data_IF_135833066478
#
_entry.id   IF_135833066478
#
_cell.length_a   1.000
_cell.length_b   1.000
_cell.length_c   1.000
_cell.angle_alpha   90.00
_cell.angle_beta   90.00
_cell.angle_gamma   90.00
#
_symmetry.space_group_name_H-M   'P 1'
#
loop_
_entity.id
_entity.type
_entity.pdbx_description
1 polymer ?
#
# COMPACT_ATOMS: atom_id res chain seq x y z
N UNK A 1 -18.27 -5.61 1.50
CA UNK A 1 -18.19 -6.06 2.59
C UNK A 1 -16.79 -5.77 3.18
N UNK A 2 -16.26 -6.50 4.69
CA UNK A 2 -15.34 -6.18 4.99
C UNK A 2 -14.74 -7.00 5.55
N UNK A 3 -13.69 -7.12 6.11
CA UNK A 3 -13.20 -8.31 7.04
C UNK A 3 -11.71 -7.67 8.03
N UNK A 4 -11.59 -8.25 9.04
CA UNK A 4 -10.45 -7.62 10.08
C UNK A 4 -9.37 -8.85 9.45
N UNK A 5 -8.24 -7.63 9.23
CA UNK A 5 -7.12 -8.86 9.24
C UNK A 5 -5.66 -7.93 9.77
N UNK A 6 -4.93 -8.99 9.70
CA UNK A 6 -3.49 -8.12 10.40
C UNK A 6 -2.13 -7.99 9.71
N UNK A 7 -1.45 -7.73 9.97
CA UNK A 7 -0.32 -7.43 9.55
C UNK A 7 0.75 -6.92 10.03
N UNK A 8 1.90 -6.78 9.17
CA UNK A 8 3.07 -5.96 9.77
C UNK A 8 4.20 -5.88 8.79
N UNK A 9 5.71 -5.47 9.77
CA UNK A 9 6.43 -5.76 9.26
C UNK A 9 7.28 -6.87 8.67
N UNK A 10 8.11 -7.39 8.50
CA UNK A 10 8.99 -8.39 8.39
C UNK A 10 9.72 -9.15 9.57
N UNK A 11 10.26 -8.44 10.32
CA UNK A 11 10.90 -8.66 11.54
C UNK A 11 10.11 -8.76 12.73
N UNK A 12 8.62 -8.47 12.63
CA UNK A 12 7.79 -8.36 13.30
C UNK A 12 7.60 -6.83 14.59
N UNK A 13 8.78 -6.34 14.45
CA UNK A 13 8.47 -5.27 15.45
C UNK A 13 7.59 -4.26 15.45
N UNK A 14 6.76 -3.66 14.04
CA UNK A 14 5.47 -3.82 13.87
C UNK A 14 4.10 -4.55 13.22
N UNK A 15 3.27 -4.30 14.20
CA UNK A 15 2.17 -4.94 13.32
C UNK A 15 0.31 -3.80 13.77
N UNK A 16 -0.08 -4.36 13.15
CA UNK A 16 -1.16 -3.23 12.74
C UNK A 16 -2.76 -4.51 12.57
N UNK A 17 -3.43 -3.66 12.55
CA UNK A 17 -4.88 -4.80 12.45
C UNK A 17 -5.59 -3.27 11.42
N UNK A 18 -6.51 -4.06 10.34
CA UNK A 18 -7.34 -3.27 9.23
C UNK A 18 -8.65 -3.80 8.95
N UNK A 19 -9.16 -3.36 8.89
CA UNK A 19 -10.79 -3.36 8.42
C UNK A 19 -10.56 -3.35 6.48
N UNK A 20 -10.44 -4.44 5.88
CA UNK A 20 -10.16 -4.56 4.68
C UNK A 20 -11.53 -5.10 3.63
N UNK A 21 -11.31 -4.18 2.51
CA UNK A 21 -12.31 -5.00 1.37
C UNK A 21 -12.44 -6.21 1.50
N UNK A 22 -13.57 -7.07 1.08
CA UNK A 22 -13.44 -8.39 0.72
C UNK A 22 -14.20 -8.72 -0.32
N UNK A 23 -13.69 -9.19 -1.55
CA UNK A 23 -12.57 -9.79 -1.76
C UNK A 23 -11.66 -8.52 -1.66
N UNK A 24 -10.18 -9.06 -1.21
CA UNK A 24 -8.79 -7.44 -1.56
C UNK A 24 -9.18 -7.28 -3.03
N UNK A 25 -9.15 -5.59 -2.61
CA UNK A 25 -8.71 -4.88 -3.83
C UNK A 25 -7.65 -3.85 -3.65
N UNK A 26 -6.41 -4.14 -4.90
CA UNK A 26 -5.57 -3.75 -4.86
C UNK A 26 -5.39 -2.70 -5.99
N UNK A 27 -4.18 -1.73 -6.13
CA UNK A 27 -3.22 -1.28 -7.06
C UNK A 27 -2.63 -0.93 -6.91
N UNK A 28 -1.71 -0.58 -8.36
CA UNK A 28 -0.32 -0.19 -8.18
C UNK A 28 -0.27 1.34 -8.34
N UNK A 29 1.11 2.30 -8.42
CA UNK A 29 1.26 3.56 -8.76
C UNK A 29 2.89 3.57 -9.70
N UNK A 30 2.91 4.21 -10.26
CA UNK A 30 3.89 4.22 -11.01
C UNK A 30 4.60 5.97 -10.71
N UNK A 31 4.43 6.14 -9.65
CA UNK A 31 5.45 7.53 -9.34
C UNK A 31 6.48 6.81 -8.30
N UNK A 32 7.68 7.78 -8.11
CA UNK A 32 9.07 7.87 -8.00
C UNK A 32 8.88 7.05 -6.56
N UNK A 33 8.18 7.02 -5.60
CA UNK A 33 8.72 6.75 -4.91
C UNK A 33 7.81 5.09 -5.09
N UNK A 34 6.66 5.03 -5.34
CA UNK A 34 5.21 3.71 -5.46
C UNK A 34 5.97 2.84 -6.46
N UNK A 35 6.71 3.25 -7.49
CA UNK A 35 7.57 2.29 -8.41
C UNK A 35 8.78 1.57 -7.62
N UNK A 36 9.95 2.32 -6.85
CA UNK A 36 10.70 2.00 -6.29
C UNK A 36 10.80 1.10 -5.00
N UNK A 37 9.03 1.06 -4.44
CA UNK A 37 9.12 0.31 -3.43
C UNK A 37 8.15 -1.21 -4.25
N UNK A 38 7.66 -1.32 -5.23
CA UNK A 38 6.91 -2.22 -5.74
C UNK A 38 5.61 -2.77 -5.30
N UNK A 39 5.09 -1.74 -5.14
CA UNK A 39 3.87 -1.98 -4.16
C UNK A 39 2.82 -2.14 -4.66
N UNK A 40 1.80 -3.10 -4.46
CA UNK A 40 0.55 -3.46 -4.01
C UNK A 40 -0.52 -2.73 -3.22
N UNK A 41 -1.67 -1.84 -3.53
CA UNK A 41 -1.78 -0.94 -2.25
C UNK A 41 -3.51 -1.57 -1.79
N UNK A 42 -4.11 -1.55 -0.44
CA UNK A 42 -5.09 -1.31 -0.49
C UNK A 42 -5.41 -0.67 -0.11
N UNK A 43 -6.82 0.42 0.00
CA UNK A 43 -6.84 1.70 0.35
C UNK A 43 -8.15 1.12 1.31
N UNK A 44 -7.49 1.59 2.70
CA UNK A 44 -8.68 1.86 4.32
C UNK A 44 -8.89 2.90 4.68
N UNK A 45 -10.04 3.28 5.22
CA UNK A 45 -10.51 4.57 5.86
C UNK A 45 -8.96 4.96 6.92
N UNK A 46 -9.30 6.02 7.66
CA UNK A 46 -7.80 5.97 8.44
C UNK A 46 -8.33 5.51 9.88
N UNK A 47 -9.56 5.60 10.34
CA UNK A 47 -9.88 4.86 11.52
C UNK A 47 -10.38 3.36 11.49
N UNK A 48 -10.23 2.97 10.55
CA UNK A 48 -9.83 1.65 10.28
C UNK A 48 -8.92 0.76 10.22
N UNK A 49 -7.58 1.28 10.37
CA UNK A 49 -6.18 0.79 10.68
C UNK A 49 -5.72 1.12 11.92
N UNK A 50 -5.14 0.27 13.02
CA UNK A 50 -4.84 0.57 14.09
C UNK A 50 -3.30 -0.19 14.32
N UNK A 51 -2.10 0.65 15.02
CA UNK A 51 -0.97 -0.06 14.96
C UNK A 51 -1.22 -0.68 16.49
N UNK A 52 -1.06 -2.05 16.41
CA UNK A 52 -1.14 -3.20 17.32
C UNK A 52 -0.10 -3.25 18.18
N UNK A 53 1.53 -2.97 17.83
CA UNK A 53 2.76 -3.24 17.81
C UNK A 53 3.71 -2.22 17.11
N UNK A 54 4.42 -1.80 17.77
CA UNK A 54 5.53 -0.95 16.98
C UNK A 54 5.66 0.27 16.99
N UNK A 55 4.24 1.27 17.06
CA UNK A 55 3.71 2.38 16.63
C UNK A 55 4.88 3.44 17.21
N UNK A 56 5.87 3.41 18.58
CA UNK A 56 6.78 4.22 18.90
C UNK A 56 7.68 4.35 18.16
N UNK A 57 8.27 2.99 17.52
CA UNK A 57 9.86 2.64 17.00
C UNK A 57 9.58 2.74 15.49
N UNK A 58 8.11 2.46 14.66
CA UNK A 58 8.08 3.07 13.03
C UNK A 58 8.17 4.27 12.66
N UNK A 59 9.34 4.51 11.66
CA UNK A 59 9.87 5.24 11.31
C UNK A 59 8.64 6.10 10.03
N UNK A 60 8.71 7.66 10.03
CA UNK A 60 8.33 8.26 8.93
C UNK A 60 9.09 8.56 8.28
N UNK A 61 8.73 8.42 6.17
CA UNK A 61 9.32 9.50 5.47
C UNK A 61 8.59 10.09 4.75
N UNK A 62 8.71 11.13 4.99
CA UNK A 62 7.78 12.38 3.73
C UNK A 62 9.06 12.91 2.56
N UNK A 63 9.06 13.81 2.08
CA UNK A 63 9.57 14.56 0.86
C UNK A 63 8.71 15.46 0.05
N UNK A 64 8.93 16.06 -0.94
CA UNK A 64 8.49 17.14 -1.87
C UNK A 64 7.68 18.30 -0.75
N UNK A 65 6.11 18.09 -1.13
CA UNK A 65 5.39 18.50 -0.28
C UNK A 65 4.81 18.52 0.89
N UNK A 66 5.69 17.37 1.57
CA UNK A 66 5.55 16.50 2.62
C UNK A 66 4.07 16.23 2.96
N UNK A 67 2.94 15.99 2.40
CA UNK A 67 1.54 15.92 2.49
C UNK A 67 1.86 14.44 2.74
N UNK A 68 2.32 13.17 1.52
CA UNK A 68 2.54 12.12 1.78
C UNK A 68 3.09 11.53 3.30
N UNK A 69 2.61 10.95 3.81
CA UNK A 69 3.62 10.04 5.22
C UNK A 69 3.83 8.61 4.80
N UNK A 70 4.86 8.14 4.59
CA UNK A 70 5.20 6.92 4.05
C UNK A 70 5.83 6.32 5.63
N UNK A 71 5.47 4.82 6.55
CA UNK A 71 5.48 4.54 7.24
C UNK A 71 6.22 3.47 6.96
N UNK A 72 7.44 3.12 7.86
CA UNK A 72 7.82 1.39 7.69
C UNK A 72 9.16 1.30 9.07
N UNK A 73 9.14 0.30 9.01
CA UNK A 73 9.83 -0.29 10.37
C UNK A 73 11.81 -0.07 10.18
N UNK A 74 12.15 0.77 11.11
CA UNK A 74 13.42 1.13 10.91
C UNK A 74 14.24 0.27 10.79
N UNK A 75 14.16 -1.02 11.11
CA UNK A 75 14.83 -2.40 11.67
C UNK A 75 15.10 -2.95 10.45
N UNK A 76 13.74 -3.49 9.81
CA UNK A 76 13.71 -4.27 8.89
C UNK A 76 13.68 -3.88 7.55
N UNK A 77 13.19 -2.35 7.29
CA UNK A 77 13.35 -1.77 6.34
C UNK A 77 11.61 -1.63 5.23
N UNK A 78 11.32 -2.55 6.05
CA UNK A 78 9.57 -3.04 4.90
C UNK A 78 8.56 -2.08 5.12
N UNK A 79 8.17 -1.10 4.43
CA UNK A 79 7.28 -0.42 3.97
C UNK A 79 5.97 -1.06 4.43
N UNK A 80 5.12 -0.62 5.77
CA UNK A 80 4.21 -1.14 6.09
C UNK A 80 2.51 -0.36 5.29
N UNK A 81 2.92 1.03 5.84
CA UNK A 81 1.01 1.45 5.08
C UNK A 81 1.82 3.03 5.06
N UNK A 82 1.09 3.42 4.20
CA UNK A 82 1.20 5.39 3.75
C UNK A 82 -0.23 5.87 3.68
N UNK A 83 0.08 7.58 4.01
CA UNK A 83 -1.36 7.82 3.93
C UNK A 83 -1.10 8.71 2.31
N UNK A 84 -1.65 8.76 1.54
CA UNK A 84 -1.35 9.07 0.24
C UNK A 84 -1.60 10.71 -0.20
N UNK A 85 -0.54 11.52 -0.95
CA UNK A 85 -1.20 12.99 -1.24
C UNK A 85 -2.76 13.08 -1.73
N UNK A 86 -2.70 12.16 -2.74
CA UNK A 86 -4.28 12.15 -3.61
C UNK A 86 -5.33 11.84 -3.10
N UNK A 87 -5.25 11.37 -1.61
CA UNK A 87 -6.59 11.44 -0.35
C UNK A 87 -6.06 11.41 0.55
N UNK A 88 -5.89 12.29 1.43
CA UNK A 88 -5.41 12.08 2.73
C UNK A 88 -6.27 11.34 3.90
N UNK A 89 -7.72 11.27 3.67
CA UNK A 89 -8.66 10.70 4.25
C UNK A 89 -8.46 8.93 4.71
N UNK A 90 -7.28 8.69 3.76
CA UNK A 90 -7.26 6.52 3.51
C UNK A 90 -6.14 6.59 4.03
N UNK A 91 -5.49 5.27 4.19
CA UNK A 91 -4.22 4.53 4.24
C UNK A 91 -3.96 3.78 2.84
N UNK A 92 -2.90 3.63 2.49
CA UNK A 92 -2.64 2.73 1.27
C UNK A 92 -1.60 1.76 2.36
N UNK A 93 -2.61 0.40 2.33
CA UNK A 93 -1.60 -0.76 3.33
C UNK A 93 -0.91 -1.18 1.66
N UNK A 94 0.12 -1.96 2.76
CA UNK A 94 1.18 -2.39 1.30
C UNK A 94 0.76 -3.76 1.34
N UNK A 95 -0.40 -4.30 0.91
CA UNK A 95 -0.68 -5.67 1.00
C UNK A 95 0.11 -6.89 0.80
N UNK A 96 1.51 -6.54 0.52
CA UNK A 96 2.61 -7.81 1.13
C UNK A 96 2.62 -7.96 2.45
N UNK A 97 2.40 -6.43 3.50
CA UNK A 97 2.53 -6.72 4.55
C UNK A 97 1.07 -7.43 5.16
N UNK A 98 0.25 -7.90 4.98
CA UNK A 98 -0.99 -8.39 5.37
C UNK A 98 -0.92 -9.94 5.45
N UNK A 99 -1.15 -10.66 6.50
CA UNK A 99 -0.53 -12.01 6.96
C UNK A 99 -1.37 -12.64 5.97
N UNK A 100 -0.73 -13.97 5.00
CA UNK A 100 -1.16 -14.68 4.56
C UNK A 100 -1.41 -14.49 2.87
N UNK A 101 -1.31 -12.88 2.45
CA UNK A 101 -1.49 -12.06 1.50
C UNK A 101 -0.08 -12.31 0.28
N UNK A 102 -0.23 -12.90 -0.54
CA UNK A 102 0.74 -12.79 -1.62
C UNK A 102 0.25 -11.89 -3.20
N UNK A 103 1.30 -11.22 -2.79
CA UNK A 103 1.33 -9.57 -3.49
C UNK A 103 0.97 -9.99 -4.90
N UNK A 104 1.70 -11.65 -5.43
CA UNK A 104 1.56 -11.28 -7.23
C UNK A 104 -0.13 -12.28 -6.94
N UNK A 105 -0.28 -13.32 -6.41
CA UNK A 105 -1.23 -14.24 -7.05
C UNK A 105 -2.57 -13.68 -6.47
N UNK A 106 -2.36 -13.28 -5.24
CA UNK A 106 -3.94 -12.56 -4.76
C UNK A 106 -4.34 -11.40 -5.45
N UNK A 107 -3.54 -10.79 -5.78
CA UNK A 107 -4.02 -9.13 -7.42
C UNK A 107 -3.30 -9.80 -8.38
N UNK A 108 -3.69 -10.92 -9.32
CA UNK A 108 -3.63 -11.29 -10.70
C UNK A 108 -3.26 -10.46 -11.85
N UNK A 109 -4.36 -9.38 -11.57
CA UNK A 109 -4.47 -8.30 -12.55
C UNK A 109 -4.56 -7.26 -12.01
N UNK A 110 -3.74 -5.82 -11.60
CA UNK A 110 -3.69 -4.53 -10.91
C UNK A 110 -3.83 -3.67 -12.07
N UNK A 111 -4.26 -2.72 -11.49
CA UNK A 111 -4.40 -1.35 -12.33
C UNK A 111 -2.87 -0.59 -11.64
N UNK A 112 -2.10 -0.28 -12.74
CA UNK A 112 -1.31 0.70 -12.28
C UNK A 112 -1.39 2.51 -12.41
N UNK A 113 -1.94 2.94 -11.34
CA UNK A 113 -2.14 4.74 -11.46
C UNK A 113 -0.95 4.88 -11.77
N UNK A 114 -1.59 6.59 -12.76
CA UNK A 114 -0.22 7.23 -13.03
C UNK A 114 -0.13 7.95 -12.44
N UNK A 115 0.67 8.11 -11.54
CA UNK A 115 1.45 9.28 -10.41
C UNK A 115 2.55 9.62 -10.97
N UNK A 116 3.25 9.89 -12.18
CA UNK A 116 4.29 10.48 -12.61
C UNK A 116 3.47 11.69 -13.22
N UNK A 117 1.86 11.46 -13.69
CA UNK A 117 1.35 12.69 -14.17
C UNK A 117 0.00 12.97 -12.92
N UNK A 118 0.66 13.23 -11.51
CA UNK A 118 -0.15 13.28 -10.77
C UNK A 118 -1.49 14.09 -10.70
N UNK A 119 -2.87 13.62 -10.68
CA UNK A 119 -4.06 14.91 -11.10
C UNK A 119 -4.14 15.80 -9.76
N UNK A 120 -3.10 16.04 -8.91
CA UNK A 120 -2.64 17.20 -8.05
C UNK A 120 -1.95 18.42 -8.53
N UNK A 121 -0.92 17.90 -9.89
CA UNK A 121 0.10 18.54 -10.75
C UNK A 121 -0.42 19.38 -11.88
N UNK A 122 -1.54 18.46 -12.08
CA UNK A 122 -1.40 18.60 -13.92
C UNK A 122 -3.46 18.97 -14.25
N UNK A 123 -3.99 18.35 -12.87
CA UNK A 123 -5.33 19.06 -12.99
C UNK A 123 -6.04 17.43 -13.58
N UNK A 124 -7.51 17.62 -13.40
CA UNK A 124 -8.40 16.57 -13.82
C UNK A 124 -8.15 15.68 -13.36
N UNK A 125 -8.45 14.09 -13.38
CA UNK A 125 -8.73 13.14 -12.72
C UNK A 125 -8.12 11.72 -12.87
N UNK A 126 -7.85 11.15 -11.69
CA UNK A 126 -6.84 9.86 -11.76
C UNK A 126 -7.21 9.05 -13.04
N UNK A 127 -5.44 8.52 -13.63
CA UNK A 127 -5.68 7.92 -14.92
C UNK A 127 -4.95 6.92 -14.71
N UNK A 128 -5.46 5.72 -15.40
CA UNK A 128 -4.21 4.31 -15.83
C UNK A 128 -3.26 4.58 -16.97
N UNK A 129 -1.35 4.34 -16.01
CA UNK A 129 -0.76 4.04 -16.68
C UNK A 129 -1.18 2.73 -17.49
N UNK A 130 -1.35 1.81 -17.18
CA UNK A 130 -1.47 0.53 -17.58
C UNK A 130 -1.82 -0.60 -16.64
N UNK A 131 -1.49 -2.06 -16.09
CA UNK A 131 -2.11 -2.90 -15.78
C UNK A 131 -1.40 -4.17 -16.02
N UNK A 132 -1.03 -4.52 -14.60
CA UNK A 132 0.04 -5.67 -14.39
C UNK A 132 -0.65 -6.46 -14.24
N UNK A 133 -0.18 -8.02 -15.16
CA UNK A 133 -0.51 -9.20 -14.47
C UNK A 133 0.00 -10.65 -13.74
N UNK A 134 -0.06 -11.39 -13.49
CA UNK A 134 0.28 -12.28 -12.83
C UNK A 134 0.34 -13.56 -13.45
N UNK A 135 1.06 -13.91 -14.19
CA UNK A 135 0.19 -15.63 -14.45
C UNK A 135 1.20 -16.68 -13.93
N UNK A 136 0.69 -17.42 -13.26
CA UNK A 136 1.07 -18.98 -12.56
C UNK A 136 1.53 -19.76 -13.86
N UNK A 137 3.11 -19.58 -12.68
CA UNK A 137 4.03 -21.53 -13.86
C UNK A 137 2.81 -22.27 -14.02
N UNK A 138 2.97 -22.78 -14.89
CA UNK A 138 2.68 -24.58 -15.09
C UNK A 138 2.67 -25.26 -14.24
N UNK A 139 1.62 -26.12 -13.88
CA UNK A 139 2.03 -27.23 -12.45
C UNK A 139 3.28 -28.33 -13.02
N UNK A 140 4.04 -28.66 -12.24
CA UNK A 140 5.03 -29.69 -12.89
C UNK A 140 4.33 -31.37 -12.93
#
# INVERSE_FOLDING_TARGET
MTSTREGGCHCGAVRFEAEVPEPLRGGRCNCSICAKKGVVMVHVALDALEVTRGAEVMATYSFNTGAAKHHFCPTCGIHVFHQPRSDPSVYAINAAALDGVCPYADFPDANVYDGVHHQKDHGGTVRSAGRLRFERAPPE
#
